data_IF_387566263003
#
_entry.id   IF_387566263003
#
_cell.length_a   1.000
_cell.length_b   1.000
_cell.length_c   1.000
_cell.angle_alpha   90.00
_cell.angle_beta   90.00
_cell.angle_gamma   90.00
#
_symmetry.space_group_name_H-M   'P 1'
#
loop_
_entity.id
_entity.type
_entity.pdbx_description
1 polymer ?
#
# COMPACT_ATOMS: atom_id res chain seq x y z
N UNK A 1 42.32 -24.34 71.81
CA UNK A 1 41.14 -23.50 71.13
C UNK A 1 41.35 -23.19 70.11
N UNK A 2 41.32 -23.97 68.72
CA UNK A 2 41.29 -23.22 67.28
C UNK A 2 39.76 -23.24 66.65
N UNK A 3 39.43 -22.12 66.74
CA UNK A 3 38.17 -22.33 65.74
C UNK A 3 37.77 -21.68 64.47
N UNK A 4 37.13 -23.38 63.90
CA UNK A 4 37.52 -23.21 62.46
C UNK A 4 36.27 -22.37 61.66
N UNK A 5 36.04 -21.98 61.00
CA UNK A 5 35.18 -20.68 60.28
C UNK A 5 34.88 -21.44 59.56
N UNK A 6 33.33 -22.19 59.09
CA UNK A 6 33.08 -22.46 58.05
C UNK A 6 32.11 -22.05 57.06
N UNK A 7 33.13 -20.98 56.40
CA UNK A 7 32.52 -20.31 55.06
C UNK A 7 31.44 -21.03 53.85
N UNK A 8 30.05 -20.87 54.41
CA UNK A 8 29.19 -21.68 53.10
C UNK A 8 29.00 -20.33 52.10
N UNK A 9 29.62 -20.97 50.75
CA UNK A 9 29.80 -20.48 49.83
C UNK A 9 27.74 -20.64 49.16
N UNK A 10 27.22 -19.29 49.68
CA UNK A 10 25.91 -19.67 48.82
C UNK A 10 26.04 -19.13 47.02
N UNK A 11 26.20 -20.62 46.41
CA UNK A 11 25.64 -20.30 44.63
C UNK A 11 24.61 -19.94 44.75
N UNK A 12 24.64 -18.46 43.73
CA UNK A 12 23.52 -17.79 43.36
C UNK A 12 22.84 -18.00 42.19
N UNK A 13 22.47 -19.05 41.56
CA UNK A 13 22.22 -19.32 40.06
C UNK A 13 21.53 -18.40 39.87
N UNK A 14 21.79 -17.89 38.73
CA UNK A 14 21.17 -16.68 38.14
C UNK A 14 20.63 -17.18 36.84
N UNK A 15 19.66 -17.78 37.26
CA UNK A 15 18.25 -18.03 35.46
C UNK A 15 18.47 -16.47 34.75
N UNK A 16 19.29 -17.32 34.14
CA UNK A 16 18.93 -16.39 32.78
C UNK A 16 18.17 -17.03 31.92
N UNK A 17 16.87 -16.35 32.50
CA UNK A 17 15.71 -16.61 31.62
C UNK A 17 15.57 -16.21 30.44
N UNK A 18 16.04 -17.65 29.00
CA UNK A 18 16.95 -16.86 27.72
C UNK A 18 15.06 -16.04 27.56
N UNK A 19 15.53 -14.82 26.64
CA UNK A 19 14.02 -14.31 25.81
C UNK A 19 14.26 -14.87 24.49
N UNK A 20 13.21 -15.90 24.29
CA UNK A 20 12.76 -16.20 23.30
C UNK A 20 13.11 -15.84 22.47
N UNK A 21 13.44 -15.20 21.10
CA UNK A 21 12.87 -14.32 19.75
C UNK A 21 11.57 -15.15 19.77
N UNK A 22 10.69 -13.73 19.30
CA UNK A 22 9.21 -14.00 18.87
C UNK A 22 9.80 -14.82 17.42
N UNK A 23 9.14 -16.07 17.00
CA UNK A 23 9.64 -16.19 15.94
C UNK A 23 7.90 -16.78 15.39
N UNK A 24 7.41 -16.67 14.20
CA UNK A 24 6.05 -15.99 13.67
C UNK A 24 6.48 -17.26 12.11
N UNK A 25 5.53 -18.52 12.52
CA UNK A 25 5.61 -19.14 11.30
C UNK A 25 5.01 -19.07 10.05
N UNK A 26 5.57 -19.31 8.66
CA UNK A 26 5.24 -18.65 7.39
C UNK A 26 3.47 -19.39 7.76
N UNK A 27 2.41 -18.82 6.98
CA UNK A 27 0.86 -19.18 7.01
C UNK A 27 0.51 -18.50 5.59
N UNK A 28 1.06 -17.57 4.81
CA UNK A 28 0.64 -17.50 3.44
C UNK A 28 1.68 -17.11 2.79
N UNK A 29 2.04 -17.74 1.29
CA UNK A 29 3.20 -16.82 0.97
C UNK A 29 2.54 -16.51 -0.99
N UNK A 30 1.98 -15.52 -1.19
CA UNK A 30 1.45 -14.90 -2.36
C UNK A 30 2.91 -14.70 -3.31
N UNK A 31 2.99 -15.34 -4.46
CA UNK A 31 4.41 -15.24 -5.55
C UNK A 31 3.68 -15.95 -6.75
N UNK A 32 4.71 -15.59 -7.92
CA UNK A 32 4.52 -16.05 -9.21
C UNK A 32 3.03 -16.11 -9.37
N UNK A 33 2.77 -17.66 -9.95
CA UNK A 33 1.10 -17.84 -11.04
C UNK A 33 -0.10 -17.72 -9.98
N UNK A 34 0.38 -17.97 -8.51
CA UNK A 34 -0.51 -18.48 -7.32
C UNK A 34 -0.62 -17.09 -6.77
N UNK A 35 0.13 -16.32 -6.88
CA UNK A 35 0.11 -14.70 -6.26
C UNK A 35 -1.52 -14.71 -5.95
N UNK A 36 -2.33 -14.30 -7.20
CA UNK A 36 -3.30 -13.73 -6.85
C UNK A 36 -4.60 -14.54 -6.16
N UNK A 37 -4.02 -15.69 -6.34
CA UNK A 37 -4.87 -16.78 -5.35
C UNK A 37 -5.58 -16.21 -3.96
N UNK A 38 -4.68 -15.45 -3.36
CA UNK A 38 -4.77 -14.80 -1.94
C UNK A 38 -5.92 -13.33 -2.03
N UNK A 39 -6.36 -13.37 -3.19
CA UNK A 39 -6.54 -11.77 -3.32
C UNK A 39 -7.85 -11.93 -4.03
N UNK A 40 -8.62 -10.32 -3.57
CA UNK A 40 -9.95 -10.32 -4.23
C UNK A 40 -9.58 -8.36 -4.92
N UNK A 41 -10.68 -8.63 -6.06
CA UNK A 41 -10.99 -7.34 -6.58
C UNK A 41 -11.69 -6.36 -5.44
N UNK A 42 -11.52 -5.03 -5.17
CA UNK A 42 -12.63 -3.84 -4.60
C UNK A 42 -14.17 -4.44 -5.43
N UNK A 43 -15.06 -4.07 -4.47
CA UNK A 43 -16.31 -3.72 -4.86
C UNK A 43 -16.96 -2.55 -5.36
N UNK A 44 -16.11 -1.29 -5.65
CA UNK A 44 -15.81 0.00 -5.91
C UNK A 44 -15.27 -0.64 -7.58
N UNK A 45 -15.64 0.05 -8.10
CA UNK A 45 -14.98 0.32 -9.81
C UNK A 45 -14.38 1.34 -9.82
N UNK A 46 -14.42 2.67 -8.92
CA UNK A 46 -13.44 3.83 -9.29
C UNK A 46 -12.56 4.10 -8.15
N UNK A 47 -12.01 5.01 -7.49
CA UNK A 47 -11.18 5.89 -6.18
C UNK A 47 -12.28 6.94 -5.73
N UNK A 48 -12.72 6.15 -4.80
CA UNK A 48 -13.73 6.55 -3.93
C UNK A 48 -13.53 6.86 -2.77
N UNK A 49 -12.30 6.53 -1.83
CA UNK A 49 -11.71 6.74 -0.72
C UNK A 49 -10.81 8.04 -0.32
N UNK A 50 -10.48 8.08 -1.46
CA UNK A 50 -9.16 9.39 -1.82
C UNK A 50 -9.24 10.21 -3.01
N UNK A 51 -10.66 10.44 -3.75
CA UNK A 51 -11.00 10.88 -4.67
C UNK A 51 -9.91 11.07 -5.99
N UNK A 52 -8.97 9.77 -6.31
CA UNK A 52 -8.33 9.96 -7.42
C UNK A 52 -9.22 9.87 -8.64
N UNK A 53 -8.12 9.96 -9.82
CA UNK A 53 -8.48 9.85 -11.03
C UNK A 53 -8.38 8.17 -11.94
N UNK A 54 -8.79 7.74 -11.05
CA UNK A 54 -8.68 6.09 -10.98
C UNK A 54 -9.56 5.55 -11.73
N UNK A 55 -10.11 4.60 -12.46
CA UNK A 55 -10.80 3.32 -12.50
C UNK A 55 -10.09 2.13 -11.78
N UNK A 56 -10.76 0.84 -11.12
CA UNK A 56 -10.50 -0.05 -10.17
C UNK A 56 -9.80 -1.20 -11.50
N UNK A 57 -9.02 -2.17 -11.79
CA UNK A 57 -9.00 -3.00 -12.05
C UNK A 57 -9.92 -3.76 -11.87
N UNK A 58 -10.59 -4.59 -12.31
CA UNK A 58 -11.98 -5.98 -12.33
C UNK A 58 -11.16 -7.09 -12.63
N UNK A 59 -12.19 -8.41 -13.35
CA UNK A 59 -11.58 -9.58 -13.51
C UNK A 59 -12.06 -9.45 -15.27
N UNK A 60 -12.36 -8.50 -15.87
CA UNK A 60 -12.57 -7.97 -16.99
C UNK A 60 -11.48 -7.48 -18.15
N UNK A 61 -10.66 -6.70 -16.98
CA UNK A 61 -9.37 -5.83 -17.99
C UNK A 61 -8.29 -6.09 -16.74
N UNK A 62 -8.16 -7.73 -17.02
CA UNK A 62 -6.74 -7.94 -16.18
C UNK A 62 -5.04 -7.90 -17.12
N UNK A 63 -4.96 -7.15 -17.91
CA UNK A 63 -4.16 -6.82 -18.79
C UNK A 63 -3.03 -6.17 -17.97
N UNK A 64 -3.41 -5.52 -16.60
CA UNK A 64 -2.91 -4.25 -15.68
C UNK A 64 -2.47 -5.52 -14.77
N UNK A 65 -2.50 -6.92 -14.43
CA UNK A 65 -2.32 -7.55 -13.77
C UNK A 65 -1.70 -8.99 -14.24
N UNK A 66 -0.83 -9.14 -14.10
CA UNK A 66 0.27 -10.45 -14.68
C UNK A 66 1.53 -10.80 -13.78
N UNK A 67 1.86 -12.31 -13.82
CA UNK A 67 3.17 -12.45 -14.02
C UNK A 67 4.22 -12.53 -15.34
N UNK A 68 5.36 -12.24 -14.88
CA UNK A 68 6.08 -12.23 -16.18
C UNK A 68 6.83 -13.43 -16.48
N UNK A 69 7.79 -12.98 -17.47
CA UNK A 69 8.81 -14.64 -17.17
C UNK A 69 9.73 -14.71 -16.57
N UNK A 70 9.95 -13.69 -16.15
CA UNK A 70 10.84 -14.02 -14.39
C UNK A 70 10.05 -14.89 -13.88
N UNK A 71 9.01 -14.79 -13.61
CA UNK A 71 7.93 -15.29 -12.78
C UNK A 71 7.42 -14.80 -11.60
N UNK A 72 7.81 -13.14 -11.53
CA UNK A 72 7.58 -11.75 -10.80
C UNK A 72 6.21 -11.53 -11.29
N UNK A 73 5.37 -10.71 -9.97
CA UNK A 73 4.30 -10.46 -9.96
C UNK A 73 4.01 -9.08 -10.65
N UNK A 74 3.17 -8.73 -11.92
CA UNK A 74 3.49 -6.94 -12.11
C UNK A 74 1.87 -6.79 -12.06
N UNK A 75 2.11 -5.59 -10.82
CA UNK A 75 0.26 -4.60 -10.92
C UNK A 75 0.69 -3.15 -11.63
N UNK A 76 0.39 -2.59 -12.26
CA UNK A 76 0.73 -1.63 -13.59
C UNK A 76 -0.50 -0.31 -13.42
N UNK A 77 -0.38 0.58 -13.70
CA UNK A 77 -1.79 1.52 -14.22
C UNK A 77 -1.41 1.01 -15.80
N UNK A 78 -2.75 1.20 -16.38
CA UNK A 78 -3.05 1.25 -17.95
C UNK A 78 -2.12 2.17 -18.08
N UNK A 79 -0.87 2.02 -19.14
CA UNK A 79 -0.03 3.25 -19.75
C UNK A 79 -0.09 3.21 -21.24
N UNK A 80 -1.26 2.62 -22.30
CA UNK A 80 -1.48 2.33 -23.52
C UNK A 80 -3.04 2.42 -24.21
N UNK A 81 -3.64 3.11 -23.17
CA UNK A 81 -4.95 3.75 -23.74
C UNK A 81 -4.95 5.55 -24.05
N UNK A 82 -5.56 5.49 -24.54
CA UNK A 82 -5.75 7.40 -24.87
C UNK A 82 -7.13 7.55 -23.59
N UNK A 83 -7.33 7.80 -22.61
CA UNK A 83 -8.63 8.14 -22.06
C UNK A 83 -8.99 9.93 -22.00
N UNK A 84 -10.54 9.81 -22.77
CA UNK A 84 -11.42 10.71 -22.91
C UNK A 84 -11.48 11.87 -21.93
N UNK A 85 -11.46 12.88 -21.98
CA UNK A 85 -11.65 13.71 -20.81
C UNK A 85 -12.89 13.68 -20.37
N UNK A 86 -13.11 13.51 -19.02
CA UNK A 86 -14.37 13.11 -18.16
C UNK A 86 -14.65 11.95 -17.69
N UNK A 87 -13.32 10.91 -18.81
CA UNK A 87 -13.28 9.67 -17.92
C UNK A 87 -11.96 9.29 -17.37
N UNK A 88 -11.61 7.89 -16.60
CA UNK A 88 -10.12 7.92 -15.49
C UNK A 88 -9.38 6.92 -16.37
N UNK A 89 -8.13 6.95 -15.73
CA UNK A 89 -7.70 5.75 -16.44
C UNK A 89 -7.63 4.25 -15.25
N UNK A 90 -7.55 3.34 -15.99
CA UNK A 90 -7.43 2.05 -15.23
C UNK A 90 -6.33 1.86 -14.29
N UNK A 91 -6.40 1.09 -13.32
CA UNK A 91 -4.94 1.03 -12.23
C UNK A 91 -5.18 0.03 -11.47
N UNK A 92 -4.53 -1.12 -10.64
CA UNK A 92 -4.63 -2.03 -9.86
C UNK A 92 -5.50 -1.68 -8.84
N UNK A 93 -6.01 -2.78 -8.21
CA UNK A 93 -6.63 -2.40 -6.43
C UNK A 93 -6.79 -3.69 -6.11
N UNK A 94 -5.87 -4.40 -5.72
CA UNK A 94 -6.44 -5.55 -4.56
C UNK A 94 -6.58 -5.60 -2.91
N UNK A 95 -7.32 -6.10 -2.81
CA UNK A 95 -7.20 -6.84 -1.44
C UNK A 95 -7.56 -8.16 -0.87
N UNK A 96 -6.51 -8.28 0.45
CA UNK A 96 -6.16 -9.85 0.90
C UNK A 96 -7.79 -10.54 1.04
N UNK A 97 -7.66 -11.65 0.80
CA UNK A 97 -9.12 -12.66 0.78
C UNK A 97 -9.48 -12.68 2.62
N UNK A 98 -7.89 -12.59 3.45
CA UNK A 98 -8.02 -13.02 4.77
C UNK A 98 -7.94 -11.31 5.78
N UNK A 99 -8.46 -11.67 6.77
CA UNK A 99 -7.79 -10.15 7.73
C UNK A 99 -6.69 -11.19 8.43
N UNK A 100 -5.87 -9.70 9.53
CA UNK A 100 -5.28 -10.17 9.83
C UNK A 100 -5.03 -9.22 11.25
N UNK A 101 -4.24 -9.76 12.57
CA UNK A 101 -4.47 -9.46 13.93
C UNK A 101 -3.08 -9.10 14.36
N UNK A 102 -2.73 -8.40 15.32
CA UNK A 102 -1.63 -8.59 16.34
C UNK A 102 -1.07 -10.03 16.52
N UNK A 103 0.29 -10.37 16.65
CA UNK A 103 0.61 -11.69 16.31
C UNK A 103 0.71 -11.79 14.87
N UNK A 104 1.22 -10.75 13.85
CA UNK A 104 1.46 -10.75 12.35
C UNK A 104 2.58 -10.07 12.15
N UNK A 105 3.59 -10.88 11.53
CA UNK A 105 4.42 -10.06 9.98
C UNK A 105 4.11 -9.76 8.76
N UNK A 106 3.75 -8.88 8.28
CA UNK A 106 3.97 -8.75 6.33
C UNK A 106 5.27 -8.47 6.25
N UNK A 107 5.86 -9.30 5.22
CA UNK A 107 7.04 -9.22 4.15
C UNK A 107 6.42 -9.11 2.66
N UNK A 108 6.91 -7.62 2.30
CA UNK A 108 6.87 -7.29 0.69
C UNK A 108 8.08 -7.66 0.04
N UNK A 109 8.78 -8.73 -0.61
CA UNK A 109 9.71 -8.47 -1.60
C UNK A 109 9.42 -8.12 -3.43
N UNK A 110 10.04 -6.58 -3.22
CA UNK A 110 10.13 -6.20 -4.42
C UNK A 110 11.05 -5.31 -4.84
N UNK A 111 11.20 -5.58 -6.40
CA UNK A 111 12.11 -5.15 -7.31
C UNK A 111 12.00 -4.09 -7.98
N UNK A 112 10.26 -3.18 -8.21
CA UNK A 112 9.97 -2.23 -8.75
C UNK A 112 8.71 -1.98 -7.91
N UNK A 113 8.93 -0.35 -7.40
CA UNK A 113 7.60 0.17 -7.07
C UNK A 113 7.16 1.05 -7.78
N UNK A 114 5.58 1.66 -7.57
CA UNK A 114 5.12 2.50 -8.25
C UNK A 114 5.74 4.19 -8.44
N UNK A 115 6.07 4.73 -9.71
CA UNK A 115 6.37 5.97 -9.08
C UNK A 115 6.35 6.62 -10.48
N UNK A 116 6.13 8.35 -10.45
CA UNK A 116 5.97 9.16 -11.53
C UNK A 116 5.17 10.16 -11.80
N UNK A 117 5.02 11.21 -11.98
CA UNK A 117 4.04 12.45 -11.76
C UNK A 117 2.67 11.47 -11.51
N UNK A 118 1.69 12.72 -11.00
CA UNK A 118 0.00 11.53 -10.48
C UNK A 118 0.03 10.31 -9.72
N UNK A 119 1.33 9.73 -10.02
CA UNK A 119 0.86 8.13 -9.10
C UNK A 119 1.14 8.28 -7.62
N UNK A 120 0.21 7.61 -7.06
CA UNK A 120 0.31 7.55 -5.97
C UNK A 120 0.03 5.57 -5.57
N UNK A 121 1.55 4.98 -5.37
CA UNK A 121 1.56 3.69 -4.58
C UNK A 121 1.51 3.34 -3.34
N UNK A 122 0.70 2.21 -3.00
CA UNK A 122 0.24 2.14 -1.93
C UNK A 122 0.53 0.72 -1.15
N UNK A 123 0.86 -0.12 -0.23
CA UNK A 123 1.28 -1.36 0.54
C UNK A 123 0.79 -1.06 1.91
N UNK A 124 -0.50 -1.21 1.99
CA UNK A 124 -0.67 -0.98 3.62
C UNK A 124 -2.29 -1.97 3.89
N UNK A 125 -2.44 -1.49 5.25
CA UNK A 125 -3.51 -2.58 6.04
C UNK A 125 -4.69 -1.72 6.54
N UNK A 126 -5.95 -1.76 6.71
CA UNK A 126 -6.79 -1.20 6.96
C UNK A 126 -7.75 -2.46 7.97
N UNK A 127 -8.23 -1.61 8.79
CA UNK A 127 -9.54 -2.30 9.44
C UNK A 127 -10.86 -2.06 8.57
N UNK A 128 -12.17 -2.72 9.22
CA UNK A 128 -13.30 -2.76 8.42
C UNK A 128 -14.01 -1.42 8.73
N UNK A 129 -13.93 -1.39 10.06
CA UNK A 129 -14.28 0.32 10.61
C UNK A 129 -13.48 1.43 10.40
N UNK A 130 -13.25 1.63 9.18
CA UNK A 130 -12.27 2.84 9.02
C UNK A 130 -12.61 4.53 9.64
N UNK A 131 -11.73 5.47 10.35
CA UNK A 131 -10.76 5.04 10.38
C UNK A 131 -10.91 4.59 12.31
N UNK A 132 -11.86 4.19 12.85
CA UNK A 132 -11.45 3.77 14.72
C UNK A 132 -11.27 2.22 14.65
N UNK A 133 -11.21 1.74 13.35
CA UNK A 133 -10.58 0.28 13.00
C UNK A 133 -8.71 0.06 13.00
N UNK A 134 -8.11 1.00 12.72
CA UNK A 134 -7.07 1.56 12.52
C UNK A 134 -6.75 1.32 10.84
N UNK A 135 -5.40 1.98 10.68
CA UNK A 135 -4.97 1.44 9.14
C UNK A 135 -3.29 1.51 9.54
N UNK A 136 -2.52 0.99 8.73
CA UNK A 136 -0.87 0.95 8.76
C UNK A 136 -0.65 0.92 7.20
N UNK A 137 -0.04 2.08 7.07
CA UNK A 137 0.63 2.42 5.85
C UNK A 137 2.33 1.86 5.80
N UNK A 138 2.33 1.06 5.26
CA UNK A 138 3.77 0.27 5.56
C UNK A 138 4.86 0.78 4.16
N UNK A 139 4.09 0.83 3.36
CA UNK A 139 4.85 1.81 2.12
C UNK A 139 4.06 2.41 1.38
N UNK A 140 4.30 3.69 1.22
CA UNK A 140 3.14 5.02 0.36
C UNK A 140 3.99 5.78 -0.08
N UNK A 141 3.93 5.89 -1.26
CA UNK A 141 4.73 7.49 -2.28
C UNK A 141 4.02 8.19 -2.71
N UNK A 142 3.84 9.08 -3.25
CA UNK A 142 3.32 10.04 -4.64
C UNK A 142 4.31 10.20 -5.30
N UNK A 143 4.11 10.99 -6.65
CA UNK A 143 4.85 11.30 -7.80
C UNK A 143 6.27 10.97 -7.76
N UNK A 144 7.01 11.77 -8.09
CA UNK A 144 8.34 11.51 -8.38
C UNK A 144 9.79 12.06 -6.95
N UNK A 145 8.52 11.39 -5.33
CA UNK A 145 9.20 11.90 -4.39
C UNK A 145 10.76 10.45 -4.17
N UNK A 146 11.41 11.07 -3.21
CA UNK A 146 12.37 9.89 -3.04
C UNK A 146 12.39 9.15 -2.07
N UNK A 147 11.44 9.53 -0.77
CA UNK A 147 11.63 9.12 0.34
C UNK A 147 9.93 7.85 0.50
N UNK A 148 10.49 6.84 0.80
CA UNK A 148 9.19 6.07 1.31
C UNK A 148 8.29 6.84 2.41
N UNK A 149 6.68 6.88 3.22
CA UNK A 149 6.25 7.07 3.71
C UNK A 149 5.72 6.01 4.44
N UNK A 150 6.00 6.14 5.78
CA UNK A 150 5.04 5.29 6.93
C UNK A 150 4.23 6.11 7.91
N UNK A 151 3.19 5.14 7.82
CA UNK A 151 2.05 5.98 8.67
C UNK A 151 1.31 4.63 9.33
N UNK A 152 0.44 5.86 10.47
CA UNK A 152 -0.74 5.07 11.03
C UNK A 152 -2.03 6.00 11.31
N UNK A 153 -2.68 5.59 10.72
CA UNK A 153 -4.11 6.72 10.76
C UNK A 153 -5.29 5.33 12.09
N UNK A 154 -5.94 6.43 12.90
CA UNK A 154 -6.87 5.95 14.06
C UNK A 154 -7.46 7.06 14.28
N UNK A 155 -8.89 6.41 15.02
CA UNK A 155 -9.73 7.61 16.02
C UNK A 155 -10.53 7.03 17.16
N UNK A 156 -10.50 8.04 17.62
CA UNK A 156 -11.63 7.20 19.21
C UNK A 156 -10.54 6.73 20.32
N UNK A 157 -9.44 6.92 20.48
CA UNK A 157 -8.29 6.75 21.60
C UNK A 157 -7.04 7.46 21.19
N UNK A 158 -6.33 7.73 22.09
CA UNK A 158 -5.34 8.02 22.14
C UNK A 158 -4.02 7.18 21.79
N UNK A 159 -3.25 7.72 20.38
CA UNK A 159 -2.19 6.94 19.51
C UNK A 159 -1.19 7.95 19.21
N UNK A 160 -0.26 8.14 19.73
CA UNK A 160 1.17 9.05 19.35
C UNK A 160 2.23 8.32 19.38
N UNK A 161 3.54 8.59 17.72
CA UNK A 161 4.32 8.61 17.84
C UNK A 161 5.31 8.60 19.32
N UNK A 162 6.56 8.39 20.12
CA UNK A 162 7.46 8.12 21.08
C UNK A 162 8.19 8.80 20.44
N UNK A 163 8.78 9.93 20.31
CA UNK A 163 9.68 10.92 20.26
C UNK A 163 11.26 10.11 20.53
N UNK A 164 11.31 9.79 21.75
CA UNK A 164 12.10 8.85 22.48
C UNK A 164 12.39 7.55 21.64
N UNK A 165 11.39 6.89 20.85
CA UNK A 165 11.75 5.16 20.04
C UNK A 165 12.83 5.54 19.06
N UNK A 166 13.56 4.74 19.29
CA UNK A 166 14.92 4.16 18.68
C UNK A 166 14.66 3.55 17.25
N UNK A 167 14.59 4.49 16.29
CA UNK A 167 14.52 4.04 14.92
C UNK A 167 15.33 4.76 13.96
N UNK A 168 15.30 4.86 12.84
CA UNK A 168 16.47 5.24 11.56
C UNK A 168 15.84 5.84 11.09
N UNK A 169 14.13 6.10 10.75
CA UNK A 169 13.72 6.97 10.19
C UNK A 169 13.46 8.62 10.69
N UNK A 170 12.01 9.25 10.10
CA UNK A 170 12.31 10.73 10.29
C UNK A 170 10.92 10.87 10.78
N UNK A 171 10.54 11.16 11.72
CA UNK A 171 9.59 11.62 12.68
C UNK A 171 8.91 12.57 11.66
N UNK A 172 8.00 13.11 11.07
CA UNK A 172 6.89 14.07 10.99
C UNK A 172 5.80 14.98 11.33
N UNK A 173 5.27 13.71 11.99
CA UNK A 173 4.19 14.18 12.36
C UNK A 173 3.38 12.67 13.67
N UNK A 174 3.25 13.32 14.95
CA UNK A 174 3.11 12.31 15.94
C UNK A 174 2.21 11.71 16.73
N UNK A 175 0.51 12.52 15.83
CA UNK A 175 -0.36 12.42 16.01
C UNK A 175 -0.91 11.48 15.14
N UNK A 176 -1.81 10.07 15.94
CA UNK A 176 -2.49 9.30 14.55
C UNK A 176 -3.84 9.25 14.38
N UNK A 177 -4.34 10.23 15.59
CA UNK A 177 -6.18 10.78 15.13
C UNK A 177 -5.73 11.10 13.67
N UNK A 178 -7.01 10.98 13.05
CA UNK A 178 -7.46 10.75 11.82
C UNK A 178 -7.56 12.71 11.74
N UNK A 179 -8.04 12.66 12.72
CA UNK A 179 -8.68 14.99 12.49
C UNK A 179 -7.27 15.33 12.93
N UNK A 180 -6.31 15.11 13.30
CA UNK A 180 -4.80 15.94 13.33
C UNK A 180 -4.14 16.02 11.88
N UNK A 181 -3.08 16.52 11.56
CA UNK A 181 -2.15 16.71 10.96
C UNK A 181 -2.53 16.50 9.79
N UNK A 182 -3.60 17.60 8.99
CA UNK A 182 -4.57 17.61 8.05
C UNK A 182 -4.50 16.65 7.27
N UNK A 183 -4.88 15.16 8.22
CA UNK A 183 -5.11 14.22 7.76
C UNK A 183 -4.31 12.68 7.39
N UNK A 184 -2.79 13.17 7.73
CA UNK A 184 -1.60 12.44 7.05
C UNK A 184 -1.28 11.18 8.49
N UNK A 185 -2.01 11.51 9.78
CA UNK A 185 -2.18 10.44 10.71
C UNK A 185 -0.62 10.81 10.99
N UNK A 186 0.25 9.97 12.05
CA UNK A 186 1.79 9.92 12.66
C UNK A 186 2.79 9.57 11.45
N UNK A 187 3.11 9.94 10.92
CA UNK A 187 4.15 9.64 9.54
C UNK A 187 5.39 9.70 9.97
N UNK A 188 6.34 8.88 9.77
CA UNK A 188 7.72 8.98 9.73
C UNK A 188 8.30 8.51 7.87
N UNK A 189 9.11 9.35 7.76
CA UNK A 189 9.82 9.16 6.31
C UNK A 189 10.90 8.17 6.38
N UNK A 190 11.30 7.24 5.57
CA UNK A 190 12.66 6.50 5.61
C UNK A 190 13.72 7.73 5.19
N UNK A 191 14.50 7.90 5.45
CA UNK A 191 15.90 8.71 5.26
C UNK A 191 16.91 8.06 4.21
N UNK A 192 16.54 6.89 3.94
CA UNK A 192 17.15 6.04 2.75
C UNK A 192 16.25 6.33 1.20
N UNK A 193 17.30 7.09 0.55
CA UNK A 193 16.12 7.38 -0.85
C UNK A 193 15.96 6.11 -1.78
N UNK A 194 16.91 4.68 -1.41
CA UNK A 194 16.72 4.03 -2.38
C UNK A 194 15.27 3.16 -1.60
N UNK A 195 14.09 4.06 -0.48
CA UNK A 195 13.07 3.28 -0.17
C UNK A 195 12.18 3.50 -1.21
N UNK A 196 11.94 4.43 -2.46
CA UNK A 196 10.97 4.80 -3.04
C UNK A 196 11.44 5.08 -4.30
N UNK A 197 10.74 5.24 -5.38
CA UNK A 197 11.12 5.82 -6.70
C UNK A 197 11.64 5.34 -7.61
N UNK A 198 13.11 6.02 -8.70
CA UNK A 198 13.91 5.67 -9.22
C UNK A 198 15.06 4.85 -8.69
N UNK A 199 15.66 5.08 -7.28
CA UNK A 199 16.98 5.13 -7.01
C UNK A 199 16.01 3.04 -6.16
N UNK A 200 14.80 3.32 -5.73
CA UNK A 200 15.06 1.76 -5.37
C UNK A 200 14.90 1.19 -6.35
N UNK A 201 14.17 0.98 -7.71
CA UNK A 201 14.41 0.08 -9.16
C UNK A 201 15.79 -0.45 -9.44
N UNK A 202 16.61 0.96 -9.36
CA UNK A 202 17.90 1.29 -9.52
C UNK A 202 19.17 0.37 -8.83
N UNK A 203 18.43 0.15 -7.48
CA UNK A 203 19.26 -0.23 -6.13
C UNK A 203 18.80 -2.27 -6.43
N UNK A 204 18.08 -2.46 -7.53
CA UNK A 204 17.07 -3.75 -7.65
C UNK A 204 16.18 -3.88 -6.55
N UNK A 205 15.36 -2.83 -5.94
CA UNK A 205 14.63 -2.92 -4.80
C UNK A 205 15.11 -3.41 -3.46
N UNK A 206 14.16 -4.20 -3.08
CA UNK A 206 14.30 -4.47 -1.49
C UNK A 206 13.02 -4.88 -0.79
N UNK A 207 12.85 -5.27 0.61
CA UNK A 207 11.84 -5.58 0.88
C UNK A 207 11.47 -4.90 1.81
N UNK A 208 9.89 -4.34 2.44
CA UNK A 208 9.08 -3.98 3.81
C UNK A 208 9.11 -5.21 4.30
N UNK A 209 9.10 -4.52 6.14
CA UNK A 209 8.96 -5.77 6.70
C UNK A 209 8.11 -5.11 7.74
N UNK A 210 6.65 -5.46 7.94
CA UNK A 210 5.73 -4.82 9.47
C UNK A 210 5.88 -5.91 10.46
N UNK A 211 6.03 -5.53 11.41
CA UNK A 211 5.94 -6.62 13.02
C UNK A 211 4.60 -6.09 13.07
N UNK A 212 3.57 -6.43 13.83
CA UNK A 212 2.20 -6.12 14.37
C UNK A 212 1.72 -6.85 15.64
N UNK A 213 2.26 -6.28 16.89
CA UNK A 213 2.42 -6.83 17.75
C UNK A 213 1.16 -6.02 18.79
N UNK A 214 0.99 -6.58 20.08
CA UNK A 214 0.04 -5.75 20.61
C UNK A 214 0.80 -4.78 21.32
N UNK A 215 2.55 -4.81 22.00
CA UNK A 215 3.08 -4.24 22.53
C UNK A 215 3.23 -2.82 21.16
N UNK A 216 4.01 -3.78 19.76
CA UNK A 216 4.47 -2.10 19.15
C UNK A 216 3.93 -2.58 17.72
N UNK A 217 3.49 -1.19 16.76
CA UNK A 217 3.50 -2.05 15.49
C UNK A 217 4.74 -1.15 14.60
N UNK A 218 5.92 -2.21 14.27
CA UNK A 218 7.33 -1.54 13.51
C UNK A 218 7.52 -2.43 12.32
N UNK A 219 8.05 -1.10 11.53
CA UNK A 219 7.95 -1.18 10.20
C UNK A 219 10.12 -0.84 9.39
N UNK A 220 10.61 -1.65 9.18
CA UNK A 220 11.34 -1.38 8.67
C UNK A 220 11.54 -1.60 6.87
N UNK A 221 12.56 -0.71 6.30
CA UNK A 221 12.92 -0.93 5.12
C UNK A 221 14.18 -1.60 5.01
N UNK A 222 14.57 -2.81 3.96
CA UNK A 222 15.76 -3.60 3.53
C UNK A 222 16.34 -2.79 2.09
N UNK A 223 17.43 -2.39 2.01
CA UNK A 223 17.30 -1.81 0.83
C UNK A 223 18.13 -3.58 -0.68
N UNK A 224 17.80 -3.46 -1.34
CA UNK A 224 18.54 -5.06 -2.21
C UNK A 224 20.07 -5.35 -1.45
N UNK A 225 20.71 -5.01 -1.46
CA UNK A 225 22.13 -5.17 -1.58
C UNK A 225 21.92 -5.92 -0.12
N UNK A 226 21.44 -5.46 0.82
CA UNK A 226 21.46 -5.79 2.27
C UNK A 226 20.55 -6.63 2.78
N UNK A 227 19.49 -7.10 1.99
CA UNK A 227 18.55 -8.36 2.47
C UNK A 227 19.19 -9.93 2.22
N UNK A 228 18.60 -10.17 3.87
CA UNK A 228 19.30 -11.22 3.84
C UNK A 228 18.97 -12.33 3.70
N UNK A 229 19.38 -13.26 3.32
CA UNK A 229 19.06 -14.55 2.30
C UNK A 229 18.03 -15.33 2.93
N UNK A 230 17.72 -15.21 4.85
CA UNK A 230 16.69 -16.09 5.16
C UNK A 230 14.97 -15.16 4.98
N UNK A 231 15.29 -14.18 4.22
CA UNK A 231 14.07 -13.79 3.61
C UNK A 231 14.16 -14.02 2.29
N UNK A 232 13.07 -15.04 2.17
CA UNK A 232 12.86 -15.59 0.93
C UNK A 232 11.31 -16.19 1.14
N UNK A 233 10.76 -16.10 -0.35
CA UNK A 233 9.27 -16.69 -0.62
C UNK A 233 8.98 -18.13 0.60
N UNK A 234 10.20 -18.65 0.46
CA UNK A 234 10.14 -20.21 1.25
C UNK A 234 10.59 -20.27 2.36
N UNK A 235 10.66 -19.00 2.99
CA UNK A 235 11.10 -18.65 4.69
C UNK A 235 9.95 -19.41 4.77
N UNK A 236 9.62 -20.75 6.07
CA UNK A 236 8.68 -21.43 7.05
C UNK A 236 8.23 -20.68 7.81
N UNK A 237 9.63 -19.54 8.34
CA UNK A 237 9.45 -19.17 9.41
C UNK A 237 9.93 -17.72 9.58
N UNK A 238 10.32 -16.96 10.45
CA UNK A 238 10.83 -15.75 10.11
C UNK A 238 10.68 -15.51 11.92
N UNK A 239 12.08 -14.21 12.26
CA UNK A 239 12.30 -13.88 13.31
C UNK A 239 12.75 -12.44 13.45
N UNK A 240 12.28 -11.46 13.73
CA UNK A 240 12.06 -10.22 13.38
C UNK A 240 13.36 -9.35 14.22
N UNK A 241 13.62 -10.13 15.36
CA UNK A 241 15.13 -9.43 16.10
C UNK A 241 16.30 -9.53 15.43
N UNK A 242 16.61 -10.40 14.45
CA UNK A 242 17.93 -10.00 12.94
C UNK A 242 17.37 -8.76 12.38
N UNK A 243 16.41 -8.15 12.28
CA UNK A 243 16.79 -7.25 11.10
C UNK A 243 17.30 -5.81 11.92
N UNK A 244 17.58 -5.80 13.33
CA UNK A 244 17.85 -4.47 13.56
C UNK A 244 16.54 -3.07 13.95
N UNK A 245 17.15 -2.23 14.00
CA UNK A 245 16.21 -0.97 14.23
C UNK A 245 15.31 -1.06 13.28
N UNK A 246 14.35 -0.54 13.54
CA UNK A 246 13.31 0.10 12.79
C UNK A 246 13.23 1.21 12.10
N UNK A 247 12.79 1.24 10.64
CA UNK A 247 12.46 2.76 10.26
C UNK A 247 11.34 3.09 11.19
N UNK A 248 10.60 2.71 11.61
CA UNK A 248 9.58 3.29 11.95
C UNK A 248 8.62 2.70 13.36
N UNK A 249 8.40 2.91 14.62
CA UNK A 249 7.97 2.11 15.50
C UNK A 249 6.88 3.32 16.09
N UNK A 250 5.72 2.33 16.85
CA UNK A 250 4.73 3.05 17.30
C UNK A 250 4.61 1.81 18.42
N UNK A 251 4.67 2.79 19.08
CA UNK A 251 4.92 2.07 20.79
C UNK A 251 3.30 1.92 21.63
N UNK A 252 3.05 0.91 21.96
CA UNK A 252 1.81 0.69 23.27
C UNK A 252 2.11 1.49 23.90
N UNK A 253 3.20 2.06 24.52
CA UNK A 253 3.24 2.86 25.64
C UNK A 253 2.39 4.88 25.53
N UNK A 254 2.33 4.99 24.23
CA UNK A 254 1.59 6.10 23.62
C UNK A 254 0.56 5.65 22.57
N UNK A 255 0.55 4.56 22.26
CA UNK A 255 -0.17 4.21 21.19
C UNK A 255 -1.39 2.70 21.58
N UNK A 256 -3.07 3.29 21.96
CA UNK A 256 -3.72 2.14 22.17
C UNK A 256 -3.76 1.17 21.28
N UNK A 257 -3.11 0.39 20.80
CA UNK A 257 -2.64 -0.54 19.60
C UNK A 257 -3.57 -1.51 19.77
N UNK A 258 -4.37 -2.27 20.95
CA UNK A 258 -4.77 -3.58 20.91
C UNK A 258 -6.69 -2.83 20.87
N UNK A 259 -6.55 -1.89 20.89
CA UNK A 259 -7.93 -0.59 20.89
C UNK A 259 -8.38 -0.11 19.72
N UNK A 260 -7.52 0.15 19.07
CA UNK A 260 -7.33 1.18 17.95
C UNK A 260 -7.20 0.30 16.01
N UNK A 261 -6.89 -0.90 16.31
CA UNK A 261 -6.73 -1.50 15.22
C UNK A 261 -7.72 -3.35 15.50
N UNK A 262 -8.61 -2.64 14.53
CA UNK A 262 -9.31 -4.18 14.36
C UNK A 262 -8.59 -5.60 13.66
N UNK A 263 -8.84 -6.60 13.01
CA UNK A 263 -8.44 -7.40 11.97
C UNK A 263 -8.63 -6.64 10.83
N UNK A 264 -7.38 -6.66 10.01
CA UNK A 264 -7.14 -5.17 8.78
C UNK A 264 -7.01 -6.46 7.74
N UNK A 265 -7.50 -6.06 6.50
CA UNK A 265 -7.34 -6.43 5.36
C UNK A 265 -6.01 -5.49 4.70
N UNK A 266 -5.59 -6.31 3.97
CA UNK A 266 -4.30 -5.82 3.25
C UNK A 266 -5.07 -5.10 2.07
N UNK A 267 -4.04 -4.52 1.52
CA UNK A 267 -4.59 -3.18 0.32
C UNK A 267 -3.36 -3.40 -0.59
N UNK A 268 -2.62 -3.46 -1.67
CA UNK A 268 -2.17 -3.03 -2.87
C UNK A 268 -2.73 -2.42 -3.99
N UNK A 269 -2.81 -0.93 -3.91
CA UNK A 269 -2.77 -0.46 -5.01
C UNK A 269 -1.95 0.97 -5.76
N UNK A 270 -2.55 1.56 -6.89
CA UNK A 270 -2.24 2.55 -7.19
C UNK A 270 -2.94 3.71 -7.74
N UNK A 271 -3.28 4.55 -6.68
CA UNK A 271 -4.51 5.34 -7.24
C UNK A 271 -3.49 6.78 -8.54
N UNK A 272 -4.71 7.58 -8.84
CA UNK A 272 -3.70 8.46 -9.58
C UNK A 272 -4.18 9.83 -9.13
N UNK A 273 -3.26 11.04 -9.16
CA UNK A 273 -3.64 12.16 -8.60
C UNK A 273 -4.74 12.00 -7.11
N UNK A 274 -5.75 12.93 -6.79
CA UNK A 274 -6.68 12.24 -6.19
C UNK A 274 -6.24 13.79 -4.82
N UNK A 275 -6.50 13.20 -3.67
CA UNK A 275 -6.56 13.68 -2.27
C UNK A 275 -5.32 14.30 -1.88
N UNK A 276 -4.11 13.24 -2.28
CA UNK A 276 -2.57 13.76 -1.49
C UNK A 276 -1.44 13.51 -2.79
N UNK A 277 -1.64 12.93 -4.08
CA UNK A 277 -0.84 13.24 -5.22
C UNK A 277 -1.04 14.19 -6.38
N UNK A 278 -2.52 14.71 -5.99
CA UNK A 278 -3.10 15.65 -7.22
C UNK A 278 -2.99 16.98 -6.38
N UNK A 279 -2.87 17.37 -5.27
CA UNK A 279 -2.73 18.32 -4.48
C UNK A 279 -0.96 19.27 -5.27
N UNK A 280 -1.62 20.62 -6.01
CA UNK A 280 -0.44 20.89 -7.18
C UNK A 280 0.26 21.20 -5.72
N UNK A 281 0.48 21.74 -4.54
CA UNK A 281 1.50 22.00 -3.88
C UNK A 281 2.54 20.87 -3.52
N UNK A 282 2.02 19.77 -3.37
CA UNK A 282 2.72 18.58 -3.43
C UNK A 282 3.36 18.10 -4.53
N UNK A 283 2.08 17.89 -5.64
CA UNK A 283 2.96 17.38 -7.29
C UNK A 283 3.96 18.12 -8.02
N UNK A 284 4.00 19.58 -7.52
CA UNK A 284 4.96 20.91 -7.95
C UNK A 284 6.33 20.59 -7.40
N UNK A 285 6.32 20.16 -6.64
CA UNK A 285 7.86 19.72 -5.73
C UNK A 285 8.70 18.68 -6.39
N UNK A 286 7.79 17.75 -7.16
CA UNK A 286 8.63 16.57 -7.93
C UNK A 286 8.52 16.78 -9.35
N UNK A 287 7.65 17.49 -9.81
CA UNK A 287 6.82 17.50 -10.97
C UNK A 287 6.88 18.55 -11.60
N UNK A 288 6.68 18.89 -13.06
CA UNK A 288 6.51 20.30 -13.74
C UNK A 288 5.18 20.77 -13.22
N UNK A 289 5.62 22.49 -13.03
CA UNK A 289 4.51 22.74 -12.36
C UNK A 289 3.00 23.25 -13.76
N UNK A 290 2.12 22.89 -12.63
CA UNK A 290 0.77 23.25 -13.66
C UNK A 290 0.75 24.51 -14.25
N UNK A 291 0.59 24.69 -15.70
CA UNK A 291 0.38 26.23 -16.53
C UNK A 291 -1.06 26.36 -16.52
N UNK A 292 -1.40 27.14 -16.32
CA UNK A 292 -2.69 28.15 -16.63
C UNK A 292 -4.38 27.59 -15.61
N UNK A 293 -4.56 26.78 -16.67
CA UNK A 293 -5.76 25.85 -16.30
C UNK A 293 -5.59 24.27 -15.56
N UNK A 294 -4.42 24.32 -16.11
CA UNK A 294 -3.88 22.60 -15.83
C UNK A 294 -4.19 22.29 -14.53
N UNK A 295 -5.27 20.79 -14.30
CA UNK A 295 -4.93 20.20 -13.44
C UNK A 295 -4.30 19.02 -13.36
N UNK A 296 -3.56 18.13 -12.20
CA UNK A 296 -3.20 16.68 -12.24
C UNK A 296 -3.50 15.77 -13.21
N UNK A 297 -5.36 15.70 -13.56
CA UNK A 297 -6.07 15.05 -14.29
C UNK A 297 -5.77 15.53 -15.92
N UNK A 298 -6.00 16.95 -16.12
CA UNK A 298 -6.07 17.06 -17.67
C UNK A 298 -4.23 17.29 -17.61
N UNK A 299 -3.28 17.64 -17.33
CA UNK A 299 -1.70 17.02 -17.22
C UNK A 299 -1.51 15.55 -17.23
N UNK A 300 -2.18 14.69 -16.39
CA UNK A 300 -1.40 13.37 -16.62
C UNK A 300 -2.12 12.09 -16.60
N UNK A 301 -3.44 12.81 -16.46
CA UNK A 301 -4.09 11.28 -16.48
C UNK A 301 -4.99 11.02 -17.74
N UNK A 302 -5.43 12.29 -18.59
CA UNK A 302 -6.19 12.03 -19.74
C UNK A 302 -4.87 11.75 -20.54
N UNK A 303 -5.81 11.68 -22.21
CA UNK A 303 -4.85 11.56 -23.80
C UNK A 303 -4.10 10.59 -23.15
N UNK A 304 -3.56 10.13 -24.40
CA UNK A 304 -1.68 9.24 -24.15
C UNK A 304 -1.17 9.89 -22.96
N UNK A 305 -0.46 8.54 -22.07
CA UNK A 305 0.15 9.19 -21.17
C UNK A 305 0.99 7.73 -20.92
N UNK A 306 1.10 7.35 -22.29
CA UNK A 306 2.74 5.96 -22.08
C UNK A 306 3.35 6.40 -21.56
N UNK A 307 4.00 7.23 -21.88
CA UNK A 307 5.51 7.88 -21.31
C UNK A 307 5.27 8.60 -19.73
N UNK A 308 3.96 8.90 -19.37
CA UNK A 308 3.77 9.07 -17.84
C UNK A 308 4.03 7.65 -17.08
N UNK A 309 2.93 7.00 -17.01
CA UNK A 309 2.96 5.71 -16.78
C UNK A 309 3.59 4.87 -16.85
N UNK A 310 4.80 4.62 -17.90
CA UNK A 310 6.05 3.95 -18.05
C UNK A 310 6.03 3.23 -16.44
N UNK A 311 7.06 4.03 -15.64
CA UNK A 311 7.46 3.38 -14.26
C UNK A 311 6.43 3.30 -13.26
N UNK A 312 4.59 3.30 -13.48
CA UNK A 312 3.47 3.45 -12.64
C UNK A 312 3.14 1.29 -12.70
N UNK A 313 4.25 0.89 -12.06
CA UNK A 313 3.48 -0.76 -11.62
C UNK A 313 4.59 -0.94 -10.19
N UNK A 314 4.05 -2.23 -10.01
CA UNK A 314 4.33 -2.36 -8.78
C UNK A 314 5.45 -4.05 -9.61
N UNK A 315 6.69 -4.70 -9.54
CA UNK A 315 7.02 -5.72 -9.56
C UNK A 315 7.78 -6.82 -8.67
N UNK A 316 6.49 -7.68 -7.90
CA UNK A 316 6.82 -8.32 -6.78
C UNK A 316 7.83 -9.95 -6.88
N UNK A 317 8.14 -9.63 -6.42
CA UNK A 317 8.85 -11.32 -6.27
C UNK A 317 7.88 -12.32 -5.34
N UNK A 318 8.01 -11.45 -3.75
CA UNK A 318 6.36 -12.10 -3.53
C UNK A 318 6.03 -11.26 -2.16
N UNK A 319 4.54 -11.75 -1.56
CA UNK A 319 4.31 -11.20 -0.34
C UNK A 319 3.93 -12.29 0.37
N UNK A 320 4.54 -12.21 2.09
CA UNK A 320 4.40 -13.44 2.63
C UNK A 320 4.03 -12.83 3.84
N UNK A 321 3.19 -13.62 4.69
CA UNK A 321 2.32 -13.18 5.88
C UNK A 321 2.93 -14.51 6.84
N UNK A 322 3.18 -13.79 8.06
CA UNK A 322 3.46 -15.28 8.99
C UNK A 322 2.80 -14.68 10.65
N UNK A 323 2.57 -15.50 10.66
CA UNK A 323 1.43 -15.35 11.80
C UNK A 323 1.80 -16.38 13.20
N UNK A 324 2.16 -15.95 14.36
CA UNK A 324 1.75 -16.74 15.63
C UNK A 324 0.26 -17.51 16.09
N UNK A 325 -1.14 -16.52 15.25
CA UNK A 325 -2.39 -16.78 15.33
C UNK A 325 -2.06 -18.28 14.31
N UNK A 326 -2.96 -18.71 14.85
CA UNK A 326 -3.02 -20.70 13.80
C UNK A 326 -4.11 -20.02 13.26
N UNK A 327 -4.21 -19.55 11.93
CA UNK A 327 -5.41 -19.66 11.23
C UNK A 327 -6.25 -20.71 11.22
N UNK A 328 -7.67 -20.52 11.82
CA UNK A 328 -8.50 -21.72 11.60
C UNK A 328 -8.27 -22.02 10.04
N UNK A 329 -7.78 -23.28 10.32
CA UNK A 329 -7.83 -23.80 8.84
C UNK A 329 -9.15 -24.11 8.05
N UNK A 330 -9.28 -23.74 6.98
CA UNK A 330 -10.66 -24.09 6.32
C UNK A 330 -11.82 -23.89 6.49
N UNK A 331 -11.98 -23.39 7.94
CA UNK A 331 -13.72 -22.64 7.90
C UNK A 331 -14.13 -21.47 7.33
N UNK A 332 -14.38 -21.80 6.06
CA UNK A 332 -15.03 -20.89 5.82
C UNK A 332 -16.28 -19.98 6.04
N UNK A 333 -15.76 -18.66 6.83
CA UNK A 333 -17.13 -17.39 7.81
C UNK A 333 -18.55 -18.23 6.64
N UNK A 334 -19.10 -18.51 7.31
CA UNK A 334 -20.67 -18.88 6.67
C UNK A 334 -20.94 -17.22 7.09
N UNK A 335 -20.81 -16.50 6.15
CA UNK A 335 -20.91 -15.05 6.38
C UNK A 335 -22.98 -15.42 5.86
N UNK A 336 -23.87 -15.51 6.63
CA UNK A 336 -25.33 -15.53 6.59
C UNK A 336 -25.57 -14.09 6.60
N UNK A 337 -25.79 -13.65 4.93
CA UNK A 337 -26.28 -12.58 4.35
C UNK A 337 -25.45 -11.23 4.09
N UNK A 338 -25.48 -11.33 2.87
CA UNK A 338 -25.27 -10.48 2.01
C UNK A 338 -25.14 -11.40 0.23
N UNK A 339 -25.36 -11.80 -0.48
CA UNK A 339 -24.76 -12.36 -1.71
C UNK A 339 -24.21 -11.08 -2.44
N UNK A 340 -22.79 -11.12 -2.23
CA UNK A 340 -22.15 -10.36 -3.07
C UNK A 340 -20.86 -11.32 -3.79
N UNK A 341 -20.92 -11.20 -5.20
CA UNK A 341 -19.83 -12.51 -6.28
C UNK A 341 -18.79 -12.01 -5.74
N UNK A 342 -17.62 -12.45 -5.00
CA UNK A 342 -16.42 -12.79 -4.32
C UNK A 342 -15.31 -12.79 -5.94
N UNK A 343 -15.40 -11.62 -7.50
CA UNK A 343 -14.79 -12.27 -8.67
C UNK A 343 -13.60 -12.25 -8.39
N UNK A 344 -12.86 -13.84 -8.42
CA UNK A 344 -11.48 -14.19 -8.11
C UNK A 344 -10.66 -13.37 -8.95
N UNK A 345 -9.64 -12.85 -8.51
CA UNK A 345 -8.28 -12.51 -9.72
C UNK A 345 -7.97 -13.55 -10.45
N UNK A 346 -8.14 -13.61 -11.64
CA UNK A 346 -7.76 -14.33 -12.52
C UNK A 346 -6.42 -13.13 -13.32
N UNK A 347 -5.20 -13.29 -13.01
CA UNK A 347 -4.09 -12.61 -13.82
C UNK A 347 -4.04 -12.93 -15.47
N UNK A 348 -3.70 -11.88 -16.60
CA UNK A 348 -2.94 -12.55 -17.61
C UNK A 348 -2.11 -13.03 -17.56
N UNK A 349 -1.66 -13.74 -18.08
CA UNK A 349 -0.47 -14.88 -19.20
C UNK A 349 0.30 -13.58 -19.80
N UNK A 350 0.84 -13.50 -20.03
CA UNK A 350 2.09 -12.72 -20.81
C UNK A 350 2.94 -13.72 -21.48
N UNK A 351 2.05 -13.59 -22.97
CA UNK A 351 3.14 -14.61 -23.48
C UNK A 351 3.45 -13.41 -25.25
N UNK A 352 4.90 -13.44 -24.54
CA UNK A 352 5.67 -12.21 -25.50
C UNK A 352 5.59 -13.15 -27.03
N UNK A 353 4.47 -13.39 -27.59
CA UNK A 353 4.63 -14.52 -29.51
C UNK A 353 5.75 -13.11 -30.02
N UNK A 354 6.64 -14.13 -30.06
CA UNK A 354 7.72 -13.34 -31.31
C UNK A 354 7.37 -13.54 -32.97
N UNK A 355 6.57 -13.49 -33.74
CA UNK A 355 5.67 -13.55 -34.70
C UNK A 355 5.69 -12.52 -35.79
N UNK A 356 6.31 -12.52 -36.77
CA UNK A 356 6.43 -12.01 -38.23
C UNK A 356 5.05 -11.32 -38.65
N UNK A 357 4.99 -9.91 -39.15
CA UNK A 357 3.79 -9.55 -39.60
C UNK A 357 3.33 -10.13 -40.73
N UNK A 358 2.05 -10.22 -41.41
CA UNK A 358 1.39 -9.66 -42.51
C UNK A 358 0.49 -8.82 -42.44
N UNK A 359 0.18 -7.97 -44.09
CA UNK A 359 -0.85 -6.67 -44.18
C UNK A 359 -1.94 -7.11 -44.49
N UNK A 360 -2.53 -6.28 -44.45
CA UNK A 360 -4.26 -6.07 -45.16
C UNK A 360 -5.05 -6.79 -45.09
N UNK A 361 -6.53 -6.74 -45.14
CA UNK A 361 -6.75 -5.52 -45.99
C UNK A 361 -8.01 -4.87 -45.73
N UNK A 362 -8.71 -4.11 -45.36
CA UNK A 362 -9.97 -3.05 -46.02
C UNK A 362 -11.26 -3.67 -45.97
N UNK A 363 -12.39 -3.43 -45.52
CA UNK A 363 -13.70 -3.82 -46.11
C UNK A 363 -14.71 -2.21 -45.24
N UNK A 364 -14.67 -1.69 -46.17
CA UNK A 364 -16.34 -0.35 -46.35
C UNK A 364 -17.64 -1.27 -46.74
N UNK A 365 -18.31 -1.24 -45.87
CA UNK A 365 -19.60 -0.98 -46.28
C UNK A 365 -20.31 -0.10 -45.03
N UNK A 366 -20.62 1.26 -45.10
CA UNK A 366 -21.95 2.07 -46.09
C UNK A 366 -23.49 1.93 -45.01
N UNK A 367 -23.77 3.47 -44.68
CA UNK A 367 -24.86 3.71 -44.18
C UNK A 367 -26.22 3.14 -44.18
N UNK A 368 -26.52 3.79 -42.77
CA UNK A 368 -27.90 3.73 -43.26
C UNK A 368 -28.16 5.13 -41.73
N UNK A 369 -29.59 5.71 -42.14
CA UNK A 369 -29.92 7.00 -42.15
C UNK A 369 -30.85 7.42 -41.04
N UNK A 370 -30.75 8.78 -40.67
CA UNK A 370 -31.49 9.66 -39.77
C UNK A 370 -32.68 9.27 -38.71
N UNK A 371 -32.55 9.50 -37.46
CA UNK A 371 -33.61 10.57 -36.67
C UNK A 371 -33.32 11.22 -35.96
N UNK A 372 -33.78 13.18 -36.23
CA UNK A 372 -33.52 13.67 -35.08
C UNK A 372 -34.73 13.83 -33.86
N UNK A 373 -34.15 14.07 -32.39
CA UNK A 373 -35.27 14.87 -31.92
C UNK A 373 -35.03 14.64 -30.01
N UNK A 374 -35.11 15.61 -29.62
CA UNK A 374 -35.35 15.70 -27.85
C UNK A 374 -34.47 15.76 -27.18
N UNK A 375 -34.07 17.53 -27.14
CA UNK A 375 -33.65 17.94 -25.67
C UNK A 375 -34.74 17.70 -24.10
N UNK A 376 -34.31 17.54 -23.91
CA UNK A 376 -34.73 17.92 -22.53
C UNK A 376 -33.52 18.33 -21.22
N UNK A 377 -32.75 19.36 -20.69
CA UNK A 377 -31.85 19.46 -19.90
C UNK A 377 -32.58 19.14 -18.48
N UNK A 378 -31.88 18.67 -17.20
CA UNK A 378 -32.12 19.40 -15.96
C UNK A 378 -30.46 19.34 -15.32
N UNK A 379 -30.69 20.61 -14.94
CA UNK A 379 -29.57 21.48 -14.46
C UNK A 379 -29.74 20.41 -12.90
N UNK A 380 -28.25 20.09 -12.65
CA UNK A 380 -28.11 19.95 -11.11
C UNK A 380 -27.57 21.28 -10.94
N UNK A 381 -28.35 22.01 -9.34
CA UNK A 381 -27.47 23.44 -9.21
C UNK A 381 -26.20 23.71 -8.59
N UNK A 382 -25.13 23.77 -8.51
CA UNK A 382 -24.36 24.01 -7.66
C UNK A 382 -24.57 25.24 -6.29
N UNK A 383 -24.31 24.15 -5.41
CA UNK A 383 -24.72 24.66 -4.04
C UNK A 383 -22.82 25.34 -3.85
N UNK A 384 -22.41 26.30 -3.97
CA UNK A 384 -21.61 27.41 -2.93
C UNK A 384 -22.17 27.46 -1.70
N UNK A 385 -21.64 27.32 -0.65
CA UNK A 385 -21.30 27.71 0.60
C UNK A 385 -20.15 28.90 0.92
N UNK A 386 -20.43 30.53 0.61
CA UNK A 386 -19.76 30.92 0.66
C UNK A 386 -20.42 32.09 1.92
N UNK A 387 -19.82 32.47 2.80
CA UNK A 387 -20.46 33.05 4.13
C UNK A 387 -19.09 33.25 4.76
N UNK A 388 -18.38 34.63 4.91
CA UNK A 388 -18.21 35.54 5.28
C UNK A 388 -18.08 36.09 6.95
N UNK A 389 -17.38 36.76 7.44
CA UNK A 389 -16.82 37.55 6.65
C UNK A 389 -15.61 37.91 8.45
N UNK A 390 -14.41 39.26 7.60
CA UNK A 390 -13.92 39.96 8.94
C UNK A 390 -14.49 40.43 10.01
N UNK A 391 -13.92 40.96 10.75
CA UNK A 391 -13.21 42.36 11.45
C UNK A 391 -11.91 42.32 11.98
N UNK A 392 -11.29 42.72 10.76
CA UNK A 392 -11.14 44.41 11.17
C UNK A 392 -10.35 45.20 12.75
N UNK A 393 -8.75 45.12 12.40
CA UNK A 393 -8.56 46.47 12.94
C UNK A 393 -7.30 47.06 11.87
N UNK A 394 -8.03 48.33 11.44
CA UNK A 394 -7.32 49.68 11.01
C UNK A 394 -6.44 49.63 9.58
#
# INVERSE_FOLDING_TARGET
>A
MISKSSTSLLAVVLALGGVQAAQYPLTESHHGTTFFDGWRFPAETYDNTTNGDTFWATAQNTSLLYTNDAGRVVLKVDNTTSVPYNEKRYAPKLLSKNTYGPGTVFVMDAVHLPYGCSVWGAFWTQGANWPAGGEIDIFEGINQRKENMMALHTSGGTCTIDQNSQIVGRIDATDCDQSANSGSGCTVYDQNENSYGEAFSQAGGGVFVTEWTNEAIKIWFISRSNVPDSLSATADNFDTSVLGTPTAEYSSSTCGITNLFEPQTLTLNIALCGDFAGLPSLLEQTCPALEGDKTCYTTYVIDDASATYANAYFELNYINIYTTNQTAGNDSPTVSGIGKSTTTVTAGVSKTASGTGIAATNGTNAAGSNSSAGRNGVEWGLMGLIGLGLSLII
#
